data_IF_014948726596
#
_entry.id   IF_014948726596
#
_cell.length_a   1.000
_cell.length_b   1.000
_cell.length_c   1.000
_cell.angle_alpha   90.00
_cell.angle_beta   90.00
_cell.angle_gamma   90.00
#
_symmetry.space_group_name_H-M   'P 1'
#
loop_
_entity.id
_entity.type
_entity.pdbx_description
1 polymer ?
#
# COMPACT_ATOMS: atom_id res chain seq x y z
N UNK A 1 0.81 -6.54 19.12
CA UNK A 1 2.18 -5.64 18.31
C UNK A 1 1.81 -4.09 18.35
N UNK A 2 2.60 -3.10 18.46
CA UNK A 2 2.69 -2.04 18.45
C UNK A 2 3.00 -1.69 17.34
N UNK A 3 2.26 -1.53 15.57
CA UNK A 3 2.65 -1.34 14.50
C UNK A 3 3.14 -0.29 14.47
N UNK A 4 4.42 0.15 14.33
CA UNK A 4 5.08 1.50 14.14
C UNK A 4 5.00 2.18 12.96
N UNK A 5 4.75 1.24 12.08
CA UNK A 5 4.23 1.74 10.61
C UNK A 5 2.81 2.07 10.23
N UNK A 6 1.94 2.15 10.99
CA UNK A 6 0.47 2.35 10.99
C UNK A 6 0.06 3.96 11.41
N UNK A 7 -0.81 4.19 10.92
CA UNK A 7 -1.60 5.76 11.31
C UNK A 7 -3.11 5.16 11.27
N UNK A 8 -3.52 5.88 12.74
CA UNK A 8 -4.73 5.68 12.74
C UNK A 8 -5.66 6.98 12.72
N UNK A 9 -6.92 7.31 11.36
CA UNK A 9 -7.08 8.81 11.80
C UNK A 9 -8.25 8.70 12.25
N UNK A 10 -9.16 7.86 12.64
CA UNK A 10 -10.37 8.27 13.35
C UNK A 10 -9.78 7.70 14.80
N UNK A 11 -10.49 7.57 15.91
CA UNK A 11 -10.62 6.57 17.11
C UNK A 11 -11.35 4.95 16.77
N UNK A 12 -11.84 4.93 15.57
CA UNK A 12 -12.20 3.56 15.16
C UNK A 12 -11.06 2.39 14.81
N UNK A 13 -11.42 1.34 14.82
CA UNK A 13 -9.99 0.47 15.02
C UNK A 13 -9.97 0.52 13.52
N UNK A 14 -10.83 -0.20 12.54
CA UNK A 14 -10.56 -0.26 11.06
C UNK A 14 -9.83 0.51 10.50
N UNK A 15 -9.85 2.43 11.02
CA UNK A 15 -9.38 3.50 10.28
C UNK A 15 -7.53 3.24 10.50
N UNK A 16 -7.10 2.16 10.80
CA UNK A 16 -5.45 1.44 11.11
C UNK A 16 -5.40 1.80 9.37
N UNK A 17 -4.18 2.04 9.12
CA UNK A 17 -3.74 2.43 7.32
C UNK A 17 -2.20 2.22 7.34
N UNK A 18 -1.59 1.66 6.85
CA UNK A 18 0.23 1.99 6.50
C UNK A 18 0.39 3.85 6.03
N UNK A 19 1.30 3.86 7.04
CA UNK A 19 1.82 5.30 6.87
C UNK A 19 2.04 5.61 5.64
N UNK A 20 2.63 4.49 4.57
CA UNK A 20 2.49 5.09 2.97
C UNK A 20 1.45 5.47 2.30
N UNK A 21 0.26 4.81 2.66
CA UNK A 21 -1.04 5.31 2.46
C UNK A 21 -1.66 6.33 2.63
N UNK A 22 -1.62 6.68 4.26
CA UNK A 22 -1.85 7.84 4.42
C UNK A 22 -1.10 8.97 4.09
N UNK A 23 0.13 8.91 3.99
CA UNK A 23 1.08 9.94 3.10
C UNK A 23 0.61 9.87 1.81
N UNK A 24 0.38 8.84 0.72
CA UNK A 24 -0.14 8.72 -0.87
C UNK A 24 -1.42 9.98 -0.65
N UNK A 25 -2.82 9.18 0.54
CA UNK A 25 -3.54 10.24 0.63
C UNK A 25 -3.46 11.69 0.93
N UNK A 26 -2.47 12.35 1.90
CA UNK A 26 -2.08 13.66 1.99
C UNK A 26 -1.66 14.46 0.85
N UNK A 27 -1.04 13.63 0.15
CA UNK A 27 -0.18 14.02 -1.26
C UNK A 27 -1.14 14.84 -2.47
N UNK A 28 -2.54 13.48 -2.58
CA UNK A 28 -3.64 13.78 -3.27
C UNK A 28 -3.93 14.89 -2.60
N UNK A 29 -4.46 15.17 -1.28
CA UNK A 29 -5.16 16.40 -1.03
C UNK A 29 -4.35 17.77 -0.89
N UNK A 30 -2.88 17.78 -0.92
CA UNK A 30 -1.76 19.03 -0.87
C UNK A 30 -1.72 19.31 -2.23
N UNK A 31 -1.50 18.18 -3.50
CA UNK A 31 -1.14 18.64 -4.49
C UNK A 31 -2.39 18.93 -5.93
N UNK A 32 -3.28 18.27 -5.10
CA UNK A 32 -4.64 18.19 -6.20
C UNK A 32 -5.01 17.13 -7.28
N UNK A 33 -5.21 17.36 -8.40
CA UNK A 33 -5.76 16.71 -9.23
C UNK A 33 -4.41 16.51 -10.29
N UNK A 34 -3.69 17.63 -10.13
CA UNK A 34 -2.56 17.76 -11.02
C UNK A 34 -1.10 17.31 -10.71
N UNK A 35 -0.65 16.81 -9.44
CA UNK A 35 0.52 16.31 -8.98
C UNK A 35 1.47 18.01 -8.94
N UNK A 36 2.47 18.02 -9.29
CA UNK A 36 3.51 18.75 -9.25
C UNK A 36 3.22 19.90 -10.11
N UNK A 37 2.49 19.80 -10.89
CA UNK A 37 2.13 20.46 -12.18
C UNK A 37 0.64 21.65 -11.61
N UNK A 38 -0.04 20.54 -10.69
CA UNK A 38 -1.13 21.45 -10.06
C UNK A 38 -0.87 22.15 -9.15
N UNK A 39 0.41 22.06 -8.40
CA UNK A 39 0.96 22.98 -7.69
C UNK A 39 1.67 24.37 -7.95
N UNK A 40 2.21 24.13 -8.62
CA UNK A 40 2.39 25.68 -9.66
C UNK A 40 1.15 26.77 -10.19
N UNK A 41 -0.14 25.63 -10.54
CA UNK A 41 -0.83 26.39 -11.43
C UNK A 41 -1.75 26.61 -10.18
N UNK A 42 -2.41 26.33 -9.05
CA UNK A 42 -2.88 26.46 -7.85
C UNK A 42 -2.09 27.46 -6.91
N UNK A 43 -2.03 28.72 -6.52
CA UNK A 43 -2.52 29.54 -5.80
C UNK A 43 -2.80 29.00 -4.42
N UNK A 44 -4.10 28.46 -3.86
CA UNK A 44 -4.17 27.55 -3.15
C UNK A 44 -3.57 26.02 -2.20
N UNK A 45 -3.28 25.69 -3.47
CA UNK A 45 -2.01 24.61 -3.50
C UNK A 45 -0.87 25.23 -3.10
N UNK A 46 -0.56 25.84 -3.55
CA UNK A 46 1.24 26.52 -2.91
C UNK A 46 1.24 26.86 -1.86
N UNK A 47 -0.18 27.45 -1.39
CA UNK A 47 0.41 28.22 -0.17
C UNK A 47 0.01 26.85 1.06
N UNK A 48 -0.31 25.87 0.92
CA UNK A 48 -0.58 24.40 1.89
C UNK A 48 0.58 23.95 1.48
N UNK A 49 1.42 24.25 0.75
CA UNK A 49 2.67 23.07 0.68
C UNK A 49 4.04 24.25 1.37
N UNK A 50 3.36 25.83 1.38
CA UNK A 50 4.40 26.86 1.76
C UNK A 50 4.53 26.62 3.80
N UNK A 51 3.01 26.30 4.30
CA UNK A 51 2.44 25.57 5.35
C UNK A 51 3.09 24.78 5.74
N UNK A 52 2.82 23.34 5.22
CA UNK A 52 3.30 22.36 5.94
C UNK A 52 4.15 21.38 5.12
N UNK A 53 4.93 21.97 3.69
CA UNK A 53 5.60 21.19 3.04
C UNK A 53 6.90 21.11 3.93
N UNK A 54 7.48 22.10 5.09
CA UNK A 54 8.94 22.38 5.70
C UNK A 54 8.54 20.87 6.32
N UNK A 55 7.99 20.79 7.56
CA UNK A 55 7.71 19.40 8.16
C UNK A 55 7.11 18.33 7.61
N UNK A 56 6.33 18.20 6.75
CA UNK A 56 6.58 16.86 5.38
C UNK A 56 8.36 16.38 5.15
N UNK A 57 8.92 17.68 4.52
CA UNK A 57 10.55 17.43 4.31
C UNK A 57 11.15 17.18 5.50
N UNK A 58 11.03 17.76 6.44
CA UNK A 58 11.39 17.36 7.92
C UNK A 58 11.08 15.54 8.49
N UNK A 59 10.11 14.95 8.05
CA UNK A 59 9.53 14.02 8.66
C UNK A 59 10.48 13.03 7.57
N UNK A 60 10.63 13.39 6.16
CA UNK A 60 11.21 12.15 5.24
C UNK A 60 12.62 12.41 5.47
N UNK A 61 13.19 13.58 5.64
CA UNK A 61 14.66 13.79 6.11
C UNK A 61 14.99 13.25 7.54
N UNK A 62 14.33 13.01 8.72
CA UNK A 62 13.84 11.97 9.70
C UNK A 62 14.04 10.47 9.07
N UNK A 63 13.58 10.19 8.25
CA UNK A 63 13.50 8.94 7.49
C UNK A 63 15.14 8.26 7.47
N UNK A 64 15.93 7.82 8.41
CA UNK A 64 17.33 7.35 8.23
C UNK A 64 17.46 6.73 6.43
N UNK A 65 18.52 7.36 5.99
CA UNK A 65 18.97 7.07 4.84
C UNK A 65 19.25 5.22 5.17
N UNK A 66 20.00 4.62 6.32
CA UNK A 66 19.67 3.55 6.15
C UNK A 66 18.40 2.79 6.39
N UNK A 67 17.44 3.48 6.68
CA UNK A 67 15.76 2.87 6.71
C UNK A 67 15.39 2.71 4.78
N UNK A 68 15.83 3.44 3.98
CA UNK A 68 15.83 3.52 2.98
C UNK A 68 16.33 2.35 2.34
N UNK A 69 17.76 2.56 1.81
CA UNK A 69 18.30 1.24 1.70
C UNK A 69 18.11 -0.14 2.33
N UNK A 70 17.63 -0.26 3.47
CA UNK A 70 17.43 -1.32 3.87
C UNK A 70 16.02 -1.86 3.42
N UNK A 71 15.07 -1.01 3.13
CA UNK A 71 13.64 -0.88 2.26
C UNK A 71 14.38 -1.23 0.89
N UNK A 72 15.53 -0.57 0.25
CA UNK A 72 15.65 -1.21 -1.29
C UNK A 72 16.11 -3.20 -1.06
N UNK A 73 17.26 -3.01 -0.43
CA UNK A 73 17.54 -4.21 -0.19
C UNK A 73 16.80 -5.17 -0.36
N UNK A 74 15.69 -4.85 0.94
CA UNK A 74 14.18 -6.02 0.75
C UNK A 74 13.84 -6.04 -0.06
N UNK A 75 13.97 -5.34 -1.03
CA UNK A 75 12.44 -5.00 -2.36
C UNK A 75 13.38 -5.56 -3.61
N UNK A 76 14.80 -5.74 -3.36
CA UNK A 76 15.90 -6.41 -4.50
C UNK A 76 15.80 -8.30 -4.36
N UNK A 77 15.54 -8.38 -2.53
CA UNK A 77 15.36 -9.66 -2.42
C UNK A 77 14.36 -10.58 -2.70
N UNK A 78 12.97 -9.55 -2.69
CA UNK A 78 12.10 -9.80 -3.19
C UNK A 78 11.67 -9.87 -3.69
N UNK A 79 12.18 -9.00 -5.05
CA UNK A 79 12.11 -9.64 -6.34
C UNK A 79 13.11 -10.82 -6.84
N UNK A 80 13.97 -10.87 -6.17
CA UNK A 80 14.88 -11.88 -6.58
C UNK A 80 14.33 -13.33 -5.92
N UNK A 81 13.43 -13.64 -5.14
CA UNK A 81 12.79 -14.92 -4.81
C UNK A 81 11.64 -15.01 -5.93
N UNK A 82 10.94 -14.00 -6.03
CA UNK A 82 9.74 -13.63 -6.90
C UNK A 82 9.87 -14.43 -8.25
N UNK A 83 11.52 -13.90 -8.73
CA UNK A 83 12.23 -14.66 -9.73
C UNK A 83 12.57 -15.72 -10.04
N UNK A 84 12.77 -16.10 -8.66
CA UNK A 84 13.46 -17.83 -8.26
C UNK A 84 12.30 -18.58 -8.36
N UNK A 85 11.23 -18.38 -7.70
CA UNK A 85 9.98 -19.35 -7.29
C UNK A 85 9.11 -18.97 -7.62
N UNK A 86 8.93 -18.09 -8.96
CA UNK A 86 7.52 -17.84 -9.62
C UNK A 86 6.91 -16.27 -8.78
N UNK A 87 5.54 -16.08 -9.41
CA UNK A 87 4.95 -15.01 -8.83
C UNK A 87 3.72 -15.48 -8.13
N UNK A 88 3.91 -15.07 -6.61
CA UNK A 88 2.54 -16.17 -5.95
C UNK A 88 1.51 -15.62 -6.42
N UNK A 89 1.58 -14.46 -7.01
CA UNK A 89 0.29 -13.43 -7.12
C UNK A 89 -0.02 -13.91 -8.35
N UNK A 90 0.39 -14.64 -9.48
CA UNK A 90 -0.02 -15.25 -10.63
C UNK A 90 0.11 -16.40 -10.59
N UNK A 91 -0.38 -17.24 -9.44
CA UNK A 91 -0.22 -18.33 -9.28
C UNK A 91 -2.08 -19.05 -9.73
N UNK A 92 -1.93 -19.87 -10.50
CA UNK A 92 -3.56 -20.31 -11.05
C UNK A 92 -3.54 -21.88 -10.56
N UNK A 93 -3.35 -22.32 -9.23
CA UNK A 93 -3.03 -23.48 -8.47
C UNK A 93 -4.79 -23.25 -7.96
N UNK A 94 -5.64 -24.25 -7.80
CA UNK A 94 -6.31 -24.61 -7.07
C UNK A 94 -6.12 -24.55 -5.34
N UNK A 95 -4.76 -24.82 -5.08
CA UNK A 95 -4.22 -24.78 -3.88
C UNK A 95 -3.91 -23.15 -3.04
N UNK A 96 -4.76 -22.60 -3.57
CA UNK A 96 -4.53 -21.22 -2.92
C UNK A 96 -5.85 -21.34 -1.50
N UNK A 97 -6.21 -22.33 -1.18
CA UNK A 97 -6.99 -22.50 0.05
C UNK A 97 -5.95 -22.91 1.16
N UNK A 98 -4.81 -23.57 0.48
CA UNK A 98 -3.62 -24.52 2.08
C UNK A 98 -2.52 -24.10 1.38
N UNK A 99 -2.03 -23.41 2.75
CA UNK A 99 -0.87 -22.67 3.37
C UNK A 99 -0.53 -24.09 4.14
N UNK A 100 0.28 -24.89 3.85
CA UNK A 100 0.61 -25.93 4.42
C UNK A 100 -0.52 -27.12 4.92
N UNK A 101 -0.88 -27.47 6.18
CA UNK A 101 -1.51 -28.53 6.79
C UNK A 101 -3.37 -27.85 7.05
N UNK A 102 -3.56 -26.39 6.74
CA UNK A 102 -4.61 -25.65 7.50
C UNK A 102 -5.13 -24.99 6.24
N UNK A 103 -6.59 -25.70 6.26
CA UNK A 103 -7.77 -25.15 5.23
C UNK A 103 -7.55 -23.66 5.76
N UNK A 104 -7.30 -22.57 4.80
CA UNK A 104 -7.64 -21.36 5.08
C UNK A 104 -8.59 -20.24 4.90
N UNK A 105 -9.45 -21.20 3.47
CA UNK A 105 -10.57 -20.86 3.47
C UNK A 105 -11.85 -21.77 3.25
N UNK A 106 -12.88 -21.55 3.71
CA UNK A 106 -14.12 -22.59 4.18
C UNK A 106 -14.30 -22.78 3.39
N UNK A 107 -14.73 -24.33 2.74
CA UNK A 107 -15.27 -24.92 1.44
C UNK A 107 -16.65 -23.92 0.63
N UNK A 108 -17.43 -23.28 1.66
CA UNK A 108 -18.36 -22.85 1.04
C UNK A 108 -18.11 -21.44 0.68
N UNK A 109 -17.26 -20.73 1.44
CA UNK A 109 -16.20 -19.20 1.01
C UNK A 109 -15.83 -19.38 -0.49
N UNK A 110 -14.85 -20.53 -0.32
CA UNK A 110 -14.28 -20.66 -1.93
C UNK A 110 -15.14 -20.69 -3.16
N UNK A 111 -16.25 -21.69 -2.72
CA UNK A 111 -17.45 -21.85 -4.04
C UNK A 111 -17.86 -20.42 -4.04
N UNK A 112 -18.34 -19.94 -3.45
CA UNK A 112 -18.88 -18.08 -3.56
C UNK A 112 -18.13 -17.11 -4.39
N UNK A 113 -16.68 -16.95 -4.13
CA UNK A 113 -15.41 -16.60 -4.38
C UNK A 113 -15.33 -17.30 -6.34
N UNK A 114 -15.24 -18.76 -6.41
CA UNK A 114 -15.05 -18.92 -7.54
C UNK A 114 -16.42 -18.80 -8.79
N UNK A 115 -17.36 -18.65 -8.30
CA UNK A 115 -18.77 -17.63 -8.37
C UNK A 115 -18.61 -17.05 -9.33
N UNK A 116 -18.23 -16.10 -8.41
CA UNK A 116 -17.76 -14.16 -8.34
C UNK A 116 -16.93 -14.27 -9.48
N UNK A 117 -16.08 -14.63 -9.89
CA UNK A 117 -14.96 -14.67 -10.49
C UNK A 117 -15.40 -15.14 -12.33
N UNK A 118 -16.06 -16.41 -11.86
CA UNK A 118 -16.62 -16.76 -13.00
C UNK A 118 -17.41 -15.58 -13.54
N UNK A 119 -18.69 -15.23 -12.70
CA UNK A 119 -19.71 -13.96 -13.77
C UNK A 119 -18.48 -12.82 -13.95
N UNK A 120 -17.07 -12.15 -13.32
CA UNK A 120 -16.89 -11.14 -13.71
C UNK A 120 -15.94 -11.52 -14.91
N UNK A 121 -15.39 -12.54 -15.22
CA UNK A 121 -14.40 -12.81 -16.75
C UNK A 121 -15.72 -13.28 -17.46
N UNK A 122 -17.36 -13.38 -17.32
CA UNK A 122 -18.27 -13.40 -18.30
C UNK A 122 -19.16 -12.01 -18.81
N UNK A 123 -18.63 -10.87 -18.40
CA UNK A 123 -18.95 -9.69 -18.89
C UNK A 123 -17.88 -8.98 -19.49
#
# INVERSE_FOLDING_TARGET
>A
MQGRFVLQKTSRPFSKMALNQAHEQNNVIIKGEGGAVGLTENPSALRRWMIGGPELSFEIKRSKESDQENFKAAVCRLMDVIQETGNPFLEKSAELVTLHNNNIVDAAVHKTLSNIHKTGVAQ
#
